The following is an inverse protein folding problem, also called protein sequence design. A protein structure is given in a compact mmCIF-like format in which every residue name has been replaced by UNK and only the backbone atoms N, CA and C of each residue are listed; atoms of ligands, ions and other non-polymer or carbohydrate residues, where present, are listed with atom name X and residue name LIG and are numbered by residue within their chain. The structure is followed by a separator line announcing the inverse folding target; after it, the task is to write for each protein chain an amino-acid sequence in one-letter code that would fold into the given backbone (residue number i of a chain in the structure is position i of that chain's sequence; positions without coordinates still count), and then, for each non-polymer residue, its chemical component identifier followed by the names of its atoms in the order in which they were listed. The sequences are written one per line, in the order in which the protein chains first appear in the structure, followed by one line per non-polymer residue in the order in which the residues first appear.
data_IF_431058508563
#
_entry.id   IF_431058508563
#
_cell.length_a   1.000
_cell.length_b   1.000
_cell.length_c   1.000
_cell.angle_alpha   90.00
_cell.angle_beta   90.00
_cell.angle_gamma   90.00
#
_symmetry.space_group_name_H-M   'P 1'
#
loop_
_entity.id
_entity.type
_entity.pdbx_description
1 polymer ?
#
# COMPACT_ATOMS: atom_id res chain seq x y z
N UNK A 1 9.99 7.65 16.81
CA UNK A 1 10.06 6.89 17.39
C UNK A 1 9.00 6.06 17.58
N UNK A 2 9.26 5.10 16.88
CA UNK A 2 7.82 4.02 16.47
C UNK A 2 8.51 3.13 17.73
N UNK A 3 7.59 2.56 18.26
CA UNK A 3 7.14 1.34 19.06
C UNK A 3 6.43 0.85 18.57
N UNK A 4 6.54 -0.24 17.55
CA UNK A 4 5.82 -1.22 17.13
C UNK A 4 4.94 -2.30 18.20
N UNK A 5 4.21 -1.53 19.00
CA UNK A 5 2.87 -2.08 19.66
C UNK A 5 2.14 -3.23 19.12
N UNK A 6 2.06 -4.70 19.47
CA UNK A 6 0.84 -5.10 19.46
C UNK A 6 0.06 -5.09 19.94
N UNK A 7 -1.75 -4.98 20.11
CA UNK A 7 -2.74 -5.11 21.03
C UNK A 7 -3.32 -6.63 20.61
N UNK A 8 -3.61 -7.23 21.46
CA UNK A 8 -4.68 -8.31 20.98
C UNK A 8 -5.84 -7.85 21.20
N UNK A 9 -6.81 -8.42 20.42
CA UNK A 9 -8.12 -8.06 20.41
C UNK A 9 -9.40 -8.43 21.60
N UNK A 10 -8.76 -8.76 22.41
CA UNK A 10 -9.25 -9.12 23.58
C UNK A 10 -9.00 -7.93 25.03
N UNK A 11 -8.07 -6.81 24.63
CA UNK A 11 -7.24 -5.80 25.46
C UNK A 11 -7.86 -4.39 25.29
N UNK A 12 -9.11 -4.01 24.59
CA UNK A 12 -9.89 -2.89 24.41
C UNK A 12 -10.52 -2.53 25.64
N UNK A 13 -10.80 -1.72 26.76
CA UNK A 13 -11.93 -1.20 27.23
C UNK A 13 -12.22 -0.44 27.63
N UNK A 14 -13.50 0.46 27.14
CA UNK A 14 -14.13 1.54 27.23
C UNK A 14 -14.78 1.56 28.58
N UNK A 15 -14.58 2.78 29.54
CA UNK A 15 -16.04 3.35 29.69
C UNK A 15 -16.10 4.36 29.74
N UNK A 16 -16.83 5.12 30.76
CA UNK A 16 -17.48 6.63 30.47
C UNK A 16 -16.34 7.98 30.54
N UNK A 17 -15.15 7.46 30.92
CA UNK A 17 -14.06 8.79 30.78
C UNK A 17 -12.93 8.08 30.09
N UNK A 18 -12.94 7.10 29.36
CA UNK A 18 -11.81 6.96 27.93
C UNK A 18 -11.65 5.33 27.61
N UNK A 19 -10.70 4.90 27.31
CA UNK A 19 -10.28 3.74 26.64
C UNK A 19 -9.01 3.00 27.25
N UNK A 20 -8.76 1.98 28.13
CA UNK A 20 -8.19 1.75 28.27
C UNK A 20 -7.48 0.30 27.64
N UNK A 21 -6.12 0.31 26.86
CA UNK A 21 -5.66 -0.51 26.03
C UNK A 21 -4.12 -1.26 26.77
N UNK A 22 -4.22 -2.40 26.82
CA UNK A 22 -2.88 -3.52 26.99
C UNK A 22 -2.76 -3.32 25.47
N UNK A 23 -1.35 -3.08 25.20
CA UNK A 23 -0.42 -3.45 24.40
C UNK A 23 0.71 -4.57 24.52
N UNK A 24 1.22 -5.30 24.00
CA UNK A 24 2.50 -6.14 23.67
C UNK A 24 3.32 -5.39 23.22
N UNK A 25 4.78 -5.45 23.71
CA UNK A 25 6.08 -4.66 23.26
C UNK A 25 6.37 -6.03 22.30
N UNK A 26 7.70 -5.12 21.78
CA UNK A 26 8.70 -6.86 20.95
C UNK A 26 9.09 -7.14 21.98
N UNK A 27 9.65 -7.07 23.13
CA UNK A 27 10.00 -7.59 24.32
C UNK A 27 9.01 -8.74 25.00
N UNK A 28 7.48 -8.74 24.45
CA UNK A 28 6.65 -9.44 24.93
C UNK A 28 6.17 -8.87 26.49
N UNK A 29 6.53 -7.40 26.78
CA UNK A 29 5.91 -7.15 27.75
C UNK A 29 4.65 -6.16 27.44
N UNK A 30 3.93 -6.45 28.68
CA UNK A 30 2.92 -6.16 28.98
C UNK A 30 2.63 -4.37 28.92
N UNK A 31 2.17 -3.56 28.44
CA UNK A 31 1.85 -1.91 28.57
C UNK A 31 0.57 -1.44 28.65
N UNK A 32 0.11 -0.95 29.63
CA UNK A 32 -1.79 -0.13 29.80
C UNK A 32 -1.21 0.76 29.75
N UNK A 33 -2.08 1.51 28.54
CA UNK A 33 -2.40 2.41 28.19
C UNK A 33 -3.74 2.98 28.85
N UNK A 34 -3.81 3.96 29.41
CA UNK A 34 -5.40 4.81 29.82
C UNK A 34 -5.47 6.15 28.34
N UNK A 35 -6.24 5.96 27.98
CA UNK A 35 -6.45 7.26 26.56
C UNK A 35 -7.80 8.02 26.68
N UNK A 36 -7.89 9.59 26.44
CA UNK A 36 -9.51 9.69 25.78
C UNK A 36 -9.68 9.73 24.59
N UNK A 37 -9.03 9.28 23.79
CA UNK A 37 -9.31 9.53 22.21
C UNK A 37 -8.04 7.97 22.03
N UNK A 38 -8.80 7.06 20.81
CA UNK A 38 -7.71 6.10 20.30
C UNK A 38 -7.84 6.19 18.90
N UNK A 39 -6.84 6.45 18.05
CA UNK A 39 -6.60 6.68 16.52
C UNK A 39 -6.18 5.17 16.02
N UNK A 40 -7.09 4.70 15.35
CA UNK A 40 -6.57 3.26 14.41
C UNK A 40 -5.99 4.11 12.92
N UNK A 41 -4.40 3.64 13.27
CA UNK A 41 -4.06 3.68 11.63
C UNK A 41 -3.38 3.02 10.90
N UNK A 42 -3.97 1.30 11.00
CA UNK A 42 -3.02 0.48 11.40
C UNK A 42 -3.33 -0.84 9.90
N UNK A 43 -3.93 0.27 9.00
CA UNK A 43 -4.37 -0.41 7.76
C UNK A 43 -6.06 -1.16 7.75
N UNK A 44 -5.78 -1.88 6.34
CA UNK A 44 -7.16 -2.74 6.20
C UNK A 44 -7.42 -3.25 6.92
N UNK A 45 -6.26 -4.29 7.76
CA UNK A 45 -7.02 -4.96 8.92
C UNK A 45 -6.92 -5.26 9.86
N UNK A 46 -7.31 -3.56 10.38
CA UNK A 46 -7.62 -3.52 12.07
C UNK A 46 -8.27 -4.64 12.70
N UNK A 47 -7.59 -4.92 13.83
CA UNK A 47 -8.70 -5.75 15.02
C UNK A 47 -9.66 -5.03 16.08
N UNK A 48 -9.66 -3.65 15.81
CA UNK A 48 -10.18 -2.92 16.91
C UNK A 48 -10.75 -1.90 16.09
N UNK A 49 -11.13 -1.70 15.10
CA UNK A 49 -12.14 -1.06 14.17
C UNK A 49 -13.70 -1.85 14.13
N UNK A 50 -14.71 -1.49 14.98
CA UNK A 50 -15.86 -2.19 14.43
C UNK A 50 -16.29 -1.73 12.50
N UNK A 51 -16.77 -2.68 12.15
CA UNK A 51 -16.88 -2.47 10.02
C UNK A 51 -18.71 -2.71 10.65
N UNK A 52 -18.90 -2.03 9.31
CA UNK A 52 -20.46 -2.16 8.94
C UNK A 52 -20.60 -3.72 8.37
N UNK A 53 -21.74 -4.06 9.34
CA UNK A 53 -22.36 -5.25 9.14
C UNK A 53 -23.71 -5.13 8.13
N UNK A 54 -24.03 -5.34 6.60
CA UNK A 54 -24.43 -5.10 6.25
C UNK A 54 -24.83 -6.31 5.03
N UNK A 55 -25.92 -7.08 5.06
CA UNK A 55 -25.86 -8.13 3.99
C UNK A 55 -25.97 -8.11 2.42
N UNK A 56 -26.02 -7.04 2.56
CA UNK A 56 -25.48 -6.39 0.83
C UNK A 56 -24.39 -5.94 1.13
N UNK A 57 -23.56 -5.75 1.51
CA UNK A 57 -22.29 -5.34 1.74
C UNK A 57 -21.34 -6.05 0.49
N UNK A 58 -20.74 -5.29 0.17
CA UNK A 58 -19.97 -5.68 -1.32
C UNK A 58 -18.79 -6.22 -0.99
N UNK A 59 -18.12 -7.63 -1.20
CA UNK A 59 -16.56 -7.97 -0.43
C UNK A 59 -15.73 -6.94 -1.46
N UNK A 60 -14.53 -6.32 -0.92
CA UNK A 60 -13.68 -5.51 -1.56
C UNK A 60 -13.03 -6.29 -2.39
N UNK A 61 -12.68 -5.58 -3.72
CA UNK A 61 -11.82 -6.13 -4.88
C UNK A 61 -10.27 -5.50 -3.61
N UNK A 62 -9.09 -6.31 -4.69
CA UNK A 62 -7.73 -5.54 -3.94
C UNK A 62 -6.71 -5.51 -5.12
N UNK A 63 -6.28 -4.20 -4.96
CA UNK A 63 -4.41 -4.16 -5.69
C UNK A 63 -3.75 -4.47 -5.24
N UNK A 64 -2.64 -5.17 -5.60
CA UNK A 64 -1.42 -5.74 -5.01
C UNK A 64 -0.30 -4.76 -5.55
N UNK A 65 0.40 -4.32 -4.79
CA UNK A 65 1.58 -3.56 -5.37
C UNK A 65 2.83 -4.24 -4.62
N UNK A 66 3.58 -4.21 -5.57
CA UNK A 66 5.03 -4.24 -5.28
C UNK A 66 6.24 -3.09 -5.64
N UNK A 67 6.44 -2.62 -4.13
CA UNK A 67 7.71 -1.73 -4.57
C UNK A 67 9.06 -1.73 -4.52
N UNK A 68 10.29 -1.43 -4.90
CA UNK A 68 11.38 -1.32 -4.78
C UNK A 68 12.22 -0.27 -5.04
N UNK A 69 12.78 0.30 -3.55
CA UNK A 69 14.17 1.30 -3.94
C UNK A 69 15.13 0.80 -4.46
N UNK A 70 15.63 0.93 -5.35
CA UNK A 70 17.12 0.45 -5.45
C UNK A 70 17.62 1.45 -6.52
N UNK A 71 19.48 1.23 -6.65
CA UNK A 71 19.85 2.38 -7.47
C UNK A 71 20.31 1.40 -8.40
N UNK A 72 20.42 2.30 -9.94
CA UNK A 72 20.25 1.82 -10.97
C UNK A 72 21.58 1.79 -12.19
N UNK A 73 22.12 1.28 -13.38
CA UNK A 73 23.12 1.60 -13.77
C UNK A 73 23.00 2.47 -14.96
N UNK A 74 24.00 3.68 -14.83
CA UNK A 74 23.70 4.67 -15.25
C UNK A 74 24.20 4.78 -16.81
N UNK A 75 24.46 3.62 -17.23
CA UNK A 75 25.79 3.59 -18.19
C UNK A 75 24.96 2.94 -19.07
N UNK A 76 23.43 2.54 -19.10
CA UNK A 76 22.75 2.19 -20.08
C UNK A 76 21.90 2.92 -20.99
N UNK A 77 22.44 4.30 -21.00
CA UNK A 77 21.35 5.20 -21.86
C UNK A 77 22.11 6.12 -22.29
N UNK A 78 22.05 6.49 -23.94
CA UNK A 78 22.76 7.68 -25.01
C UNK A 78 21.97 8.68 -24.01
N UNK A 79 21.37 9.26 -23.47
CA UNK A 79 21.09 10.02 -23.27
C UNK A 79 20.91 9.95 -21.23
N UNK A 80 21.60 10.65 -20.60
CA UNK A 80 22.18 11.01 -19.38
C UNK A 80 20.80 11.73 -18.51
N UNK A 81 19.72 12.08 -18.98
CA UNK A 81 18.30 12.58 -18.52
C UNK A 81 17.59 11.05 -18.40
N UNK A 82 17.59 10.21 -18.74
CA UNK A 82 16.43 9.49 -18.97
C UNK A 82 17.25 7.97 -18.29
N UNK A 83 15.91 7.03 -17.51
CA UNK A 83 16.67 5.41 -16.99
C UNK A 83 15.53 4.68 -17.65
N UNK A 84 16.40 4.09 -19.03
CA UNK A 84 15.51 3.47 -19.71
C UNK A 84 14.50 4.66 -20.81
N UNK A 85 13.00 4.37 -20.90
CA UNK A 85 12.19 5.12 -21.11
C UNK A 85 11.59 6.30 -19.69
N UNK A 86 12.33 6.37 -18.78
CA UNK A 86 11.65 7.09 -17.61
C UNK A 86 12.63 8.31 -17.92
N UNK A 87 11.69 9.86 -17.35
CA UNK A 87 12.65 10.86 -17.56
C UNK A 87 13.16 10.76 -15.84
N UNK A 88 14.15 11.01 -15.67
CA UNK A 88 14.52 11.47 -14.09
C UNK A 88 14.40 12.93 -13.73
N UNK A 89 14.10 13.85 -14.09
CA UNK A 89 13.48 14.72 -13.39
C UNK A 89 11.84 14.66 -13.15
N UNK A 90 11.16 13.74 -13.87
CA UNK A 90 9.74 13.21 -13.21
C UNK A 90 9.15 12.08 -13.51
N UNK A 91 8.10 12.12 -12.05
CA UNK A 91 7.50 10.88 -12.23
C UNK A 91 7.08 10.53 -12.95
N UNK A 92 7.16 9.13 -13.68
CA UNK A 92 5.94 8.55 -14.43
C UNK A 92 4.74 7.57 -13.97
N UNK A 93 3.54 7.86 -13.93
CA UNK A 93 3.03 7.68 -13.36
C UNK A 93 1.55 6.80 -14.75
N UNK A 94 0.97 5.51 -14.15
CA UNK A 94 0.35 4.56 -15.16
C UNK A 94 1.15 3.92 -16.42
N UNK A 95 2.52 3.62 -16.08
CA UNK A 95 2.98 2.99 -17.65
C UNK A 95 2.14 1.61 -17.76
N UNK A 96 1.24 1.39 -19.06
CA UNK A 96 0.26 0.29 -19.01
C UNK A 96 1.11 -0.17 -20.11
N UNK A 97 2.76 -0.01 -20.64
CA UNK A 97 2.85 -0.87 -21.72
C UNK A 97 2.89 -2.57 -21.43
N UNK A 98 2.60 -3.47 -21.96
CA UNK A 98 2.70 -4.85 -22.36
C UNK A 98 3.72 -5.81 -22.98
N UNK A 99 4.56 -5.19 -23.64
CA UNK A 99 5.58 -5.40 -24.64
C UNK A 99 6.71 -6.49 -23.95
N UNK A 100 6.90 -6.38 -22.35
CA UNK A 100 7.61 -7.27 -21.34
C UNK A 100 7.15 -8.18 -21.41
N UNK A 101 5.92 -8.69 -21.92
CA UNK A 101 5.41 -10.16 -21.62
C UNK A 101 5.64 -10.81 -22.64
N UNK A 102 6.16 -12.50 -22.74
CA UNK A 102 6.00 -13.49 -24.03
C UNK A 102 4.08 -13.03 -23.96
N UNK A 103 4.34 -13.90 -25.46
CA UNK A 103 2.89 -13.76 -25.97
C UNK A 103 2.06 -15.22 -24.95
N UNK A 104 3.02 -16.13 -24.40
CA UNK A 104 1.96 -17.04 -22.99
C UNK A 104 2.23 -16.21 -21.96
N UNK A 105 2.06 -15.49 -21.59
CA UNK A 105 1.55 -14.80 -20.44
C UNK A 105 0.53 -13.37 -21.03
N UNK A 106 0.35 -12.84 -22.23
CA UNK A 106 -0.16 -11.98 -22.42
C UNK A 106 -2.03 -12.15 -22.26
N UNK A 107 -2.12 -13.20 -22.05
CA UNK A 107 -3.95 -13.58 -22.06
C UNK A 107 -4.26 -13.69 -20.52
N UNK A 108 -2.89 -14.04 -19.55
CA UNK A 108 -3.23 -13.62 -18.06
C UNK A 108 -3.13 -12.34 -17.53
N UNK A 109 -2.04 -11.76 -18.44
CA UNK A 109 -1.93 -10.04 -17.99
C UNK A 109 -3.09 -9.16 -18.53
N UNK A 110 -3.82 -9.73 -19.40
CA UNK A 110 -4.98 -8.71 -19.83
C UNK A 110 -6.10 -9.33 -18.54
N UNK A 111 -6.18 -10.51 -18.08
CA UNK A 111 -7.38 -10.63 -17.16
C UNK A 111 -7.14 -10.02 -15.83
N UNK A 112 -5.54 -10.41 -15.50
CA UNK A 112 -5.01 -9.16 -14.17
C UNK A 112 -4.09 -7.87 -14.77
N UNK A 113 -4.68 -7.38 -15.30
CA UNK A 113 -3.00 -6.05 -15.81
C UNK A 113 -2.59 -5.03 -14.35
N UNK A 114 -1.36 -4.72 -14.97
CA UNK A 114 -0.12 -3.85 -13.97
C UNK A 114 -0.51 -2.78 -14.74
N UNK A 115 0.45 -2.18 -13.87
CA UNK A 115 1.02 -0.96 -14.46
C UNK A 115 2.42 -0.66 -13.44
N UNK A 116 3.36 0.26 -14.02
CA UNK A 116 4.03 0.58 -13.20
C UNK A 116 4.50 2.26 -13.38
N UNK A 117 4.92 2.57 -11.88
CA UNK A 117 5.13 3.97 -11.32
C UNK A 117 7.14 4.10 -11.05
N UNK A 118 7.19 4.90 -11.88
CA UNK A 118 8.54 5.52 -11.71
C UNK A 118 8.91 6.47 -11.19
N UNK A 119 9.52 6.70 -10.31
CA UNK A 119 9.29 7.72 -9.34
C UNK A 119 11.08 7.84 -8.83
N UNK A 120 12.00 9.03 -9.62
CA UNK A 120 13.23 9.17 -9.78
C UNK A 120 13.53 9.82 -8.04
N UNK A 121 14.41 9.55 -7.28
CA UNK A 121 14.60 10.32 -6.02
C UNK A 121 16.02 11.51 -6.65
N UNK A 122 16.95 10.61 -5.81
CA UNK A 122 18.43 11.37 -5.84
C UNK A 122 19.48 10.94 -7.15
N UNK A 123 20.24 11.43 -8.04
CA UNK A 123 21.32 10.50 -8.60
C UNK A 123 20.35 9.28 -9.72
N UNK A 124 21.49 8.19 -9.28
CA UNK A 124 20.94 7.16 -9.84
C UNK A 124 19.86 6.20 -9.67
N UNK A 125 18.99 6.67 -8.02
CA UNK A 125 18.24 6.08 -7.01
C UNK A 125 16.65 6.18 -7.57
N UNK A 126 16.54 5.34 -7.70
CA UNK A 126 14.65 4.96 -8.16
C UNK A 126 13.55 4.39 -7.41
N UNK A 127 12.54 4.75 -7.35
CA UNK A 127 11.48 3.74 -6.65
C UNK A 127 10.49 3.50 -7.79
N UNK A 128 10.72 2.02 -7.95
CA UNK A 128 9.25 1.52 -8.75
C UNK A 128 8.83 1.10 -8.56
N UNK A 129 7.39 1.03 -8.73
CA UNK A 129 6.13 -0.17 -8.13
C UNK A 129 5.60 -0.23 -8.92
N UNK A 130 4.81 -1.87 -9.22
CA UNK A 130 4.54 -2.31 -10.34
C UNK A 130 3.01 -2.88 -9.08
N UNK A 131 1.85 -1.93 -10.00
CA UNK A 131 0.48 -2.21 -9.25
C UNK A 131 0.21 -3.02 -10.00
N UNK A 132 -1.10 -3.83 -9.71
CA UNK A 132 -2.58 -4.84 -10.44
C UNK A 132 -3.27 -3.45 -10.48
N UNK A 133 -4.40 -3.96 -11.79
CA UNK A 133 -5.62 -3.57 -11.17
C UNK A 133 -6.36 -4.04 -9.88
N UNK A 134 -7.75 -3.08 -9.88
CA UNK A 134 -8.29 -4.48 -8.77
C UNK A 134 -8.77 -5.38 -9.51
N UNK A 135 -8.74 -6.75 -8.74
CA UNK A 135 -9.16 -8.03 -8.64
C UNK A 135 -9.71 -8.54 -7.61
N UNK A 136 -10.19 -9.39 -8.08
CA UNK A 136 -11.06 -11.05 -7.31
C UNK A 136 -11.07 -12.06 -7.26
N UNK A 137 -10.14 -13.01 -7.35
CA UNK A 137 -9.31 -12.81 -6.56
C UNK A 137 -7.80 -11.89 -6.70
N UNK A 138 -7.20 -11.23 -6.03
CA UNK A 138 -6.21 -10.78 -6.33
C UNK A 138 -4.78 -11.00 -6.30
N UNK A 139 -4.16 -11.07 -7.54
CA UNK A 139 -2.60 -11.69 -7.94
C UNK A 139 -1.99 -12.04 -6.64
N UNK A 140 -0.93 -12.60 -6.83
CA UNK A 140 -0.34 -12.58 -5.88
C UNK A 140 0.85 -11.48 -5.79
N UNK A 141 1.49 -11.40 -4.73
CA UNK A 141 2.75 -10.49 -4.59
C UNK A 141 4.10 -11.36 -5.45
N UNK A 142 4.09 -12.42 -5.23
CA UNK A 142 5.24 -13.03 -6.28
C UNK A 142 5.25 -12.70 -7.22
N UNK A 143 3.64 -12.67 -8.11
CA UNK A 143 3.43 -12.63 -9.50
C UNK A 143 3.72 -10.65 -9.99
N UNK A 144 3.24 -10.19 -9.13
CA UNK A 144 3.59 -8.29 -9.25
C UNK A 144 5.08 -8.19 -9.29
N UNK A 145 5.39 -8.78 -8.36
CA UNK A 145 7.38 -8.25 -8.22
C UNK A 145 8.08 -9.12 -9.72
N UNK A 146 7.80 -10.47 -9.60
CA UNK A 146 8.06 -11.10 -11.31
C UNK A 146 7.86 -10.11 -12.48
N UNK A 147 6.68 -9.01 -12.32
CA UNK A 147 6.26 -8.80 -13.11
C UNK A 147 7.27 -7.37 -13.45
N UNK A 148 7.61 -6.75 -12.05
CA UNK A 148 8.16 -5.74 -12.13
C UNK A 148 9.68 -5.96 -12.80
N UNK A 149 10.13 -6.72 -12.53
CA UNK A 149 11.56 -6.98 -12.81
C UNK A 149 12.15 -7.49 -13.92
N UNK A 150 10.82 -8.23 -14.73
CA UNK A 150 10.74 -8.56 -16.00
C UNK A 150 10.49 -7.11 -16.99
N UNK A 151 9.99 -6.77 -16.74
CA UNK A 151 9.43 -4.85 -17.21
C UNK A 151 10.94 -3.99 -17.13
N UNK A 152 11.43 -4.54 -16.04
CA UNK A 152 12.93 -3.59 -15.72
C UNK A 152 13.91 -3.88 -16.83
N UNK A 153 13.79 -5.52 -16.76
CA UNK A 153 15.14 -6.54 -17.50
C UNK A 153 14.48 -5.97 -19.39
N UNK A 154 13.09 -5.76 -19.08
CA UNK A 154 13.02 -5.76 -20.93
C UNK A 154 13.36 -4.15 -21.48
N UNK A 155 13.20 -3.39 -20.15
CA UNK A 155 13.58 -1.79 -20.82
C UNK A 155 14.91 -1.63 -20.71
N UNK A 156 16.17 -2.74 -20.51
CA UNK A 156 17.50 -2.67 -20.04
C UNK A 156 17.65 -1.94 -18.95
N UNK A 157 16.81 -1.98 -17.69
CA UNK A 157 17.15 -1.33 -16.88
C UNK A 157 17.60 -2.06 -15.58
N UNK A 158 19.09 -1.70 -15.65
CA UNK A 158 19.69 -3.00 -14.49
C UNK A 158 20.03 -2.20 -13.14
N UNK A 159 19.22 -2.86 -12.20
CA UNK A 159 19.25 -2.72 -11.02
C UNK A 159 20.46 -3.23 -10.56
N UNK A 160 21.52 -2.08 -9.94
CA UNK A 160 23.03 -2.68 -9.42
C UNK A 160 22.49 -2.60 -7.75
N UNK A 161 21.82 -2.36 -6.90
CA UNK A 161 21.59 -2.26 -5.46
C UNK A 161 19.91 -2.36 -5.06
N UNK A 162 19.38 -2.89 -4.30
CA UNK A 162 18.18 -3.33 -3.69
C UNK A 162 18.03 -2.04 -2.13
N UNK A 163 17.79 -1.60 -1.79
CA UNK A 163 17.45 -0.75 -0.50
C UNK A 163 16.62 -1.34 0.53
N UNK A 164 15.23 -1.38 -0.26
CA UNK A 164 13.95 -1.50 0.42
C UNK A 164 13.16 -2.17 -0.38
N UNK A 165 11.94 -3.04 -0.34
CA UNK A 165 11.17 -3.80 -0.53
C UNK A 165 9.69 -3.57 -0.01
N UNK A 166 8.45 -2.81 -0.73
CA UNK A 166 7.62 -2.97 -0.35
C UNK A 166 6.28 -3.77 -1.05
N UNK A 167 5.82 -4.07 -0.26
CA UNK A 167 4.45 -5.33 -0.73
C UNK A 167 3.42 -4.66 0.15
N UNK A 168 2.20 -4.41 -0.68
CA UNK A 168 0.99 -3.32 -0.51
C UNK A 168 -0.36 -4.22 -0.65
N UNK A 169 -1.07 -4.19 0.12
CA UNK A 169 -2.32 -5.26 0.05
C UNK A 169 -3.48 -4.24 0.14
N UNK A 170 -4.20 -3.34 -0.92
CA UNK A 170 -5.06 -1.98 -1.23
C UNK A 170 -6.36 -2.47 -1.12
N UNK A 171 -7.35 -2.77 -0.41
CA UNK A 171 -8.69 -3.11 -0.30
C UNK A 171 -9.42 -1.75 -1.09
N UNK A 172 -9.94 -1.95 -2.18
CA UNK A 172 -11.10 -1.43 -2.95
C UNK A 172 -12.46 -2.07 -2.49
N UNK A 173 -12.92 -0.27 -2.33
CA UNK A 173 -14.43 -1.07 -1.34
C UNK A 173 -14.43 -1.46 -0.15
N UNK A 174 -15.47 -2.39 0.47
CA UNK A 174 -15.69 -3.10 1.63
C UNK A 174 -16.23 -2.22 2.02
N UNK A 175 -16.71 -3.11 3.55
CA UNK A 175 -17.31 -2.28 4.64
C UNK A 175 -16.48 -1.13 5.36
N UNK A 176 -17.43 -0.33 5.48
CA UNK A 176 -16.98 1.30 6.52
C UNK A 176 -16.91 0.67 7.58
N UNK A 177 -15.91 1.34 8.45
CA UNK A 177 -16.16 2.08 9.70
C UNK A 177 -17.76 2.07 10.41
N UNK A 178 -17.81 1.03 11.44
CA UNK A 178 -19.20 1.80 11.98
C UNK A 178 -19.28 3.19 12.80
N UNK A 179 -20.64 4.04 12.54
CA UNK A 179 -20.84 5.31 13.03
C UNK A 179 -20.18 5.19 14.61
N UNK A 180 -20.94 4.15 15.26
CA UNK A 180 -20.67 4.39 16.31
C UNK A 180 -20.13 3.56 17.39
N UNK A 181 -18.73 4.04 17.22
CA UNK A 181 -17.66 3.30 17.89
C UNK A 181 -16.83 4.21 18.73
N UNK A 182 -16.11 4.17 19.49
CA UNK A 182 -15.17 4.89 20.75
C UNK A 182 -14.01 5.02 19.55
N UNK A 183 -13.39 4.41 19.13
CA UNK A 183 -12.08 3.92 18.19
C UNK A 183 -12.19 4.75 16.69
N UNK A 184 -11.76 5.99 16.40
CA UNK A 184 -11.31 6.87 15.36
C UNK A 184 -10.27 5.95 14.08
N UNK A 185 -11.35 5.67 13.47
CA UNK A 185 -10.12 5.17 11.96
C UNK A 185 -9.60 6.26 11.41
N UNK A 186 -8.53 6.08 10.68
CA UNK A 186 -7.98 6.68 9.52
C UNK A 186 -7.28 6.03 8.66
N UNK A 187 -6.99 6.25 7.35
CA UNK A 187 -6.40 5.33 5.94
C UNK A 187 -7.20 4.27 5.82
N UNK A 188 -6.60 3.44 5.81
CA UNK A 188 -7.14 1.79 5.30
C UNK A 188 -7.65 1.15 6.36
N UNK A 189 -7.49 1.77 7.64
CA UNK A 189 -8.34 1.19 9.01
C UNK A 189 -10.32 1.93 8.33
N UNK A 190 -10.02 3.19 7.77
CA UNK A 190 -11.14 3.79 7.61
C UNK A 190 -11.61 3.74 6.42
N UNK A 191 -11.44 2.56 5.67
CA UNK A 191 -11.74 2.69 4.08
C UNK A 191 -11.63 4.17 3.27
N UNK A 192 -10.72 4.82 3.68
CA UNK A 192 -10.70 6.05 2.79
C UNK A 192 -9.79 5.98 1.65
N UNK A 193 -9.25 4.86 1.04
CA UNK A 193 -8.63 4.61 -0.45
C UNK A 193 -10.13 4.99 -1.29
N UNK A 194 -9.71 5.80 -2.31
CA UNK A 194 -10.61 5.88 -3.67
C UNK A 194 -11.19 4.54 -4.45
N UNK A 195 -11.89 3.75 -4.20
CA UNK A 195 -12.50 2.85 -5.14
C UNK A 195 -11.78 2.64 -6.79
N UNK A 196 -11.47 3.30 -7.47
CA UNK A 196 -11.04 3.81 -8.55
C UNK A 196 -9.73 3.88 -8.59
N UNK A 197 -8.95 4.39 -7.92
CA UNK A 197 -7.85 5.09 -8.33
C UNK A 197 -6.61 4.95 -7.39
N UNK A 198 -7.27 4.22 -5.95
CA UNK A 198 -6.33 4.10 -4.82
C UNK A 198 -6.01 4.73 -3.96
N UNK A 199 -6.25 6.30 -4.16
CA UNK A 199 -5.54 7.25 -3.75
C UNK A 199 -6.19 7.52 -2.38
N UNK A 200 -5.19 7.77 -1.50
CA UNK A 200 -6.03 8.18 -0.08
C UNK A 200 -5.48 9.27 0.67
N UNK A 201 -4.15 9.67 0.04
CA UNK A 201 -3.18 10.80 0.98
C UNK A 201 -4.38 12.30 1.14
N UNK A 202 -4.75 12.31 -0.15
CA UNK A 202 -5.71 13.46 -0.27
C UNK A 202 -6.91 13.56 1.07
N UNK A 203 -7.65 12.65 1.58
CA UNK A 203 -8.52 12.30 2.03
C UNK A 203 -8.45 11.93 3.63
N UNK A 204 -6.96 11.72 3.77
CA UNK A 204 -6.37 11.53 4.99
C UNK A 204 -5.96 13.23 5.27
N UNK A 205 -5.11 13.61 4.43
CA UNK A 205 -4.97 15.30 4.61
C UNK A 205 -6.23 16.49 4.93
N UNK A 206 -7.35 15.79 4.42
CA UNK A 206 -8.48 16.48 4.70
C UNK A 206 -8.89 16.50 6.45
N UNK A 207 -9.08 15.20 6.36
CA UNK A 207 -9.76 14.59 7.44
C UNK A 207 -8.95 14.56 9.18
N UNK A 208 -7.26 14.90 8.19
CA UNK A 208 -6.67 15.39 9.98
C UNK A 208 -6.81 16.46 10.42
N UNK A 209 -7.88 17.57 9.76
CA UNK A 209 -7.91 19.28 10.09
C UNK A 209 -9.03 18.44 11.24
N UNK A 210 -9.70 17.65 10.93
CA UNK A 210 -10.98 17.21 11.62
C UNK A 210 -10.72 16.44 13.19
N UNK A 211 -9.33 16.37 13.47
CA UNK A 211 -8.93 15.78 14.25
C UNK A 211 -8.26 16.68 15.17
N UNK A 212 -7.75 17.37 14.74
CA UNK A 212 -6.82 18.44 15.59
C UNK A 212 -7.89 19.49 16.60
#
# INVERSE_FOLDING_TARGET
IGTNLYSPTNSLVHDKDGTTIQLATKDNKLLTVRTKLVVDCTGHESKIVLKETRPESPKPGFQIAYGCLVDVDESNGSDSSQIGPYDKEAMTLFDYRTDHFEESQLAKAEKAPTFMYAMPLRGNQIFFEETSLVARPAISFQECKDRCFQRLEHLGIKVTKLYEEEFCYIPMGGALPAKEQRILAIGGSAAMVHASTGYHICRCLMGATDLA
#
